data_IF_289253392741
#
_entry.id   IF_289253392741
#
_cell.length_a   1.000
_cell.length_b   1.000
_cell.length_c   1.000
_cell.angle_alpha   90.00
_cell.angle_beta   90.00
_cell.angle_gamma   90.00
#
_symmetry.space_group_name_H-M   'P 1'
#
loop_
_entity.id
_entity.type
_entity.pdbx_description
1 polymer ?
#
# COMPACT_ATOMS: atom_id res chain seq x y z
N UNK A 1 22.88 12.76 20.65
CA UNK A 1 24.27 11.95 20.96
C UNK A 1 25.61 12.85 19.73
N UNK A 2 24.84 13.78 18.46
CA UNK A 2 25.81 14.74 17.73
C UNK A 2 26.85 15.55 18.33
N UNK A 3 25.90 16.27 19.29
CA UNK A 3 26.84 17.98 19.26
C UNK A 3 27.84 17.49 20.56
N UNK A 4 27.35 16.08 21.38
CA UNK A 4 28.42 15.90 22.06
C UNK A 4 30.04 15.51 21.75
N UNK A 5 30.04 14.90 20.67
CA UNK A 5 31.41 14.36 19.99
C UNK A 5 32.00 15.42 19.17
N UNK A 6 31.29 16.24 18.57
CA UNK A 6 31.53 17.25 17.83
C UNK A 6 32.38 18.07 18.75
N UNK A 7 31.83 18.41 20.16
CA UNK A 7 32.57 19.36 21.35
C UNK A 7 33.85 18.72 21.75
N UNK A 8 33.85 16.91 21.40
CA UNK A 8 35.27 16.84 21.74
C UNK A 8 36.29 16.47 20.48
N UNK A 9 35.84 16.58 19.57
CA UNK A 9 36.90 17.07 18.10
C UNK A 9 37.66 17.91 18.16
N UNK A 10 36.65 19.23 18.68
CA UNK A 10 36.83 20.50 18.46
C UNK A 10 38.29 20.78 19.89
N UNK A 11 38.09 19.97 21.19
CA UNK A 11 39.16 19.95 22.06
C UNK A 11 40.35 19.59 22.14
N UNK A 12 40.38 18.82 21.18
CA UNK A 12 41.93 17.69 20.82
C UNK A 12 42.54 18.21 19.72
N UNK A 13 41.90 19.54 18.51
CA UNK A 13 42.73 20.15 17.93
C UNK A 13 43.00 21.38 18.27
N UNK A 14 42.25 22.33 19.17
CA UNK A 14 43.20 23.48 20.21
C UNK A 14 43.70 23.21 20.95
N UNK A 15 44.87 22.11 21.51
CA UNK A 15 45.99 21.45 22.25
C UNK A 15 46.89 21.96 21.69
N UNK A 16 47.31 21.74 20.54
CA UNK A 16 48.69 22.00 20.06
C UNK A 16 49.24 23.27 19.82
N UNK A 17 48.53 24.51 19.76
CA UNK A 17 49.39 25.60 19.25
C UNK A 17 50.34 26.19 20.95
N UNK A 18 50.27 25.53 21.90
CA UNK A 18 51.50 26.42 23.19
C UNK A 18 52.40 25.56 23.49
N UNK A 19 53.42 25.56 22.86
CA UNK A 19 54.90 25.35 22.58
C UNK A 19 55.84 25.68 21.67
N UNK A 20 55.50 26.83 22.03
CA UNK A 20 56.82 28.32 20.97
C UNK A 20 57.33 29.58 22.11
N UNK A 21 58.16 28.51 22.76
CA UNK A 21 59.26 29.87 23.57
C UNK A 21 60.13 28.29 23.99
N UNK A 22 61.91 28.72 23.62
CA UNK A 22 62.52 29.94 23.64
C UNK A 22 63.78 29.57 23.03
N UNK A 23 63.80 30.59 21.88
CA UNK A 23 65.42 30.54 21.33
C UNK A 23 66.71 30.80 22.66
N UNK A 24 67.42 29.73 23.00
CA UNK A 24 68.90 30.22 23.41
C UNK A 24 69.69 30.03 22.57
N UNK A 25 70.48 31.61 22.07
CA UNK A 25 71.38 31.76 21.15
C UNK A 25 72.57 31.74 22.12
N UNK A 26 73.23 30.48 21.92
CA UNK A 26 74.72 30.97 22.71
C UNK A 26 75.71 30.85 20.84
N UNK A 27 76.40 31.95 20.91
CA UNK A 27 77.74 32.24 19.66
C UNK A 27 78.87 32.15 20.59
N UNK A 28 79.85 32.18 20.39
CA UNK A 28 80.67 31.67 20.52
C UNK A 28 81.63 30.22 20.24
N UNK A 29 82.65 29.62 20.19
CA UNK A 29 83.76 30.33 19.50
C UNK A 29 84.11 29.84 17.89
N UNK A 30 85.31 30.37 17.37
CA UNK A 30 85.96 30.08 16.25
C UNK A 30 86.99 29.17 16.64
N UNK A 31 86.69 27.86 15.95
CA UNK A 31 87.95 27.28 15.35
C UNK A 31 88.01 25.67 15.16
N UNK A 32 88.18 25.18 13.96
CA UNK A 32 88.22 23.83 12.88
C UNK A 32 87.13 23.49 12.52
N UNK A 33 88.00 24.10 11.24
CA UNK A 33 86.90 23.25 9.62
C UNK A 33 87.82 21.93 8.72
N UNK A 34 86.77 21.39 8.59
CA UNK A 34 87.53 19.86 7.93
C UNK A 34 87.24 18.58 9.10
N UNK A 35 86.75 17.47 9.01
CA UNK A 35 85.33 16.87 7.83
C UNK A 35 84.01 16.34 8.68
N UNK A 36 83.49 16.67 9.93
CA UNK A 36 82.81 16.15 10.46
C UNK A 36 81.57 16.46 9.94
N UNK A 37 81.03 17.34 9.42
CA UNK A 37 80.01 17.53 8.78
C UNK A 37 79.16 16.57 7.84
N UNK A 38 80.43 16.05 6.49
CA UNK A 38 79.67 15.19 5.60
C UNK A 38 79.35 13.79 6.48
N UNK A 39 79.76 13.23 7.49
CA UNK A 39 79.56 12.07 8.40
C UNK A 39 78.23 12.20 8.66
N UNK A 40 77.87 13.12 9.67
CA UNK A 40 77.12 13.49 10.08
C UNK A 40 75.58 13.47 9.82
N UNK A 41 75.91 14.32 8.17
CA UNK A 41 74.94 14.40 7.36
C UNK A 41 74.92 12.94 6.51
N UNK A 42 75.66 12.56 6.00
CA UNK A 42 75.32 11.00 5.56
C UNK A 42 74.75 9.96 6.58
N UNK A 43 74.70 10.13 7.99
CA UNK A 43 74.10 9.20 8.88
C UNK A 43 73.16 9.95 8.58
N UNK A 44 72.28 11.14 8.87
CA UNK A 44 71.02 11.61 8.92
C UNK A 44 70.55 11.68 7.63
N UNK A 45 71.05 11.71 6.61
CA UNK A 45 70.82 11.29 5.24
C UNK A 45 70.11 9.49 4.77
N UNK A 46 70.98 9.09 5.46
CA UNK A 46 70.90 7.37 5.78
C UNK A 46 69.78 7.06 6.78
N UNK A 47 69.24 7.67 8.20
CA UNK A 47 68.50 7.92 8.68
C UNK A 47 67.06 8.15 8.52
N UNK A 48 66.82 9.13 7.71
CA UNK A 48 65.71 9.82 6.61
C UNK A 48 65.41 8.96 5.62
N UNK A 49 66.37 8.25 4.81
CA UNK A 49 65.84 6.92 4.02
C UNK A 49 65.64 5.94 4.56
N UNK A 50 65.80 5.34 5.64
CA UNK A 50 65.14 4.74 6.18
C UNK A 50 63.94 5.02 7.21
N UNK A 51 63.29 6.24 7.93
CA UNK A 51 62.49 6.58 7.69
C UNK A 51 61.29 6.76 6.62
N UNK A 52 61.85 7.10 5.71
CA UNK A 52 61.10 7.22 4.46
C UNK A 52 60.54 6.03 3.62
N UNK A 53 61.46 4.43 4.16
CA UNK A 53 60.83 3.40 3.30
C UNK A 53 60.31 2.72 4.70
N UNK A 54 60.25 2.72 5.90
CA UNK A 54 59.27 2.86 6.78
C UNK A 54 58.13 3.16 6.78
N UNK A 55 58.04 4.47 6.38
CA UNK A 55 56.70 5.60 6.05
C UNK A 55 56.42 5.21 4.86
N UNK A 56 56.96 4.61 3.77
CA UNK A 56 55.95 3.84 2.32
C UNK A 56 55.82 2.48 2.62
N UNK A 57 56.72 1.78 3.69
CA UNK A 57 55.75 0.40 4.14
C UNK A 57 54.50 0.77 4.92
N UNK A 58 54.06 1.69 5.80
CA UNK A 58 53.19 2.14 6.31
C UNK A 58 52.38 2.53 5.47
N UNK A 59 52.49 3.40 4.80
CA UNK A 59 51.47 3.47 3.58
C UNK A 59 50.84 2.00 2.86
N UNK A 60 51.59 1.37 2.00
CA UNK A 60 51.32 0.69 1.37
C UNK A 60 50.44 -0.26 2.33
N UNK A 61 50.39 -0.45 3.48
CA UNK A 61 49.99 -1.74 3.75
C UNK A 61 48.66 -0.94 4.40
N UNK A 62 48.50 0.56 4.94
CA UNK A 62 47.35 1.13 5.02
C UNK A 62 46.40 1.29 3.59
N UNK A 63 46.80 1.30 2.40
CA UNK A 63 46.31 1.22 1.22
C UNK A 63 45.58 -0.25 0.91
N UNK A 64 46.49 -1.06 1.03
CA UNK A 64 45.76 -2.51 1.21
C UNK A 64 44.61 -2.43 1.88
N UNK A 65 44.30 -2.10 3.42
CA UNK A 65 43.32 -2.54 3.92
C UNK A 65 42.54 -1.51 3.48
N UNK A 66 42.50 -0.23 3.38
CA UNK A 66 41.54 0.65 2.75
C UNK A 66 41.09 -0.18 1.63
N UNK A 67 41.76 -0.72 0.91
CA UNK A 67 41.07 -1.58 -0.38
C UNK A 67 40.19 -2.84 0.02
N UNK A 68 40.32 -3.59 0.60
CA UNK A 68 40.12 -4.54 1.76
C UNK A 68 38.70 -3.42 2.54
N UNK A 69 38.95 -2.94 2.94
CA UNK A 69 37.81 -2.85 3.81
C UNK A 69 36.73 -1.90 2.36
N UNK A 70 36.77 -1.12 1.32
CA UNK A 70 36.49 -0.68 0.21
C UNK A 70 35.54 -1.78 -0.26
N UNK A 71 35.91 -3.45 -0.94
CA UNK A 71 35.45 -3.82 -1.04
C UNK A 71 34.60 -5.12 -0.61
N UNK A 72 34.83 -5.34 1.22
CA UNK A 72 33.80 -5.36 1.66
C UNK A 72 32.66 -4.21 2.01
N UNK A 73 32.61 -2.85 2.05
CA UNK A 73 31.49 -2.02 1.97
C UNK A 73 31.07 -2.23 0.31
N UNK A 74 31.51 -2.34 -0.68
CA UNK A 74 30.70 -2.77 -1.86
C UNK A 74 30.38 -3.81 -2.02
N UNK A 75 30.59 -5.07 -1.54
CA UNK A 75 30.02 -6.20 -1.81
C UNK A 75 28.15 -6.02 -0.73
N UNK A 76 28.60 -5.16 0.46
CA UNK A 76 27.43 -4.80 1.52
C UNK A 76 26.40 -4.50 0.64
N UNK A 77 26.75 -3.47 -0.03
CA UNK A 77 25.95 -2.15 -0.42
C UNK A 77 25.27 -3.20 -1.73
N UNK A 78 26.35 -3.90 -2.56
CA UNK A 78 25.20 -4.69 -3.73
C UNK A 78 24.94 -5.82 -2.86
N UNK A 79 24.78 -6.21 -2.08
CA UNK A 79 24.01 -7.48 -1.23
C UNK A 79 22.85 -6.26 -1.01
N UNK A 80 22.91 -5.59 -0.15
CA UNK A 80 21.53 -4.40 -0.38
C UNK A 80 20.50 -3.70 -0.71
N UNK A 81 21.40 -3.57 -2.05
CA UNK A 81 20.60 -3.27 -2.83
C UNK A 81 20.05 -4.17 -3.97
N UNK A 82 20.48 -5.40 -3.82
CA UNK A 82 19.73 -6.95 -4.34
C UNK A 82 18.64 -7.09 -3.53
N UNK A 83 18.98 -6.97 -2.04
CA UNK A 83 17.33 -7.15 -1.23
C UNK A 83 16.79 -6.24 -1.32
N UNK A 84 16.98 -4.76 -1.76
CA UNK A 84 15.74 -3.84 -1.69
C UNK A 84 14.90 -3.65 -3.22
N UNK A 85 15.23 -4.34 -4.21
CA UNK A 85 15.20 -4.30 -5.42
C UNK A 85 14.26 -5.69 -5.34
N UNK A 86 14.55 -7.18 -4.34
CA UNK A 86 13.82 -7.87 -4.44
C UNK A 86 12.54 -7.60 -3.50
N UNK A 87 12.11 -6.93 -2.30
CA UNK A 87 11.81 -6.19 -1.32
C UNK A 87 10.27 -5.70 -2.55
N UNK A 88 10.70 -5.00 -2.89
CA UNK A 88 10.30 -4.13 -3.97
C UNK A 88 9.64 -5.00 -5.19
N UNK A 89 10.23 -5.78 -5.38
CA UNK A 89 9.20 -6.43 -6.52
C UNK A 89 8.21 -7.30 -5.77
N UNK A 90 8.53 -7.87 -4.32
CA UNK A 90 7.50 -8.79 -3.78
C UNK A 90 6.27 -7.86 -3.14
N UNK A 91 6.74 -6.23 -2.89
CA UNK A 91 5.30 -5.97 -2.70
C UNK A 91 4.82 -4.96 -3.69
N UNK A 92 5.18 -4.91 -4.82
CA UNK A 92 4.77 -4.61 -6.51
C UNK A 92 3.53 -5.58 -6.63
N UNK A 93 3.97 -7.08 -6.32
CA UNK A 93 3.23 -8.39 -6.54
C UNK A 93 2.11 -8.12 -5.73
N UNK A 94 2.15 -7.97 -3.86
CA UNK A 94 1.34 -7.73 -3.54
C UNK A 94 0.50 -6.88 -3.58
N UNK A 95 0.79 -5.56 -3.87
CA UNK A 95 0.29 -4.48 -4.39
C UNK A 95 -0.89 -5.27 -6.03
N UNK A 96 -0.12 -5.26 -6.71
CA UNK A 96 -1.31 -6.29 -7.69
C UNK A 96 -1.90 -7.31 -7.05
N UNK A 97 -1.79 -8.00 -6.73
CA UNK A 97 -2.70 -9.23 -5.88
C UNK A 97 -3.84 -8.73 -5.50
N UNK A 98 -3.97 -7.42 -4.57
CA UNK A 98 -4.31 -6.71 -3.78
C UNK A 98 -5.75 -6.12 -4.57
N UNK A 99 -5.30 -5.11 -5.31
CA UNK A 99 -5.80 -4.62 -6.63
C UNK A 99 -6.68 -5.73 -7.37
N UNK A 100 -6.55 -7.12 -7.35
CA UNK A 100 -7.07 -7.75 -8.57
C UNK A 100 -8.15 -8.10 -7.36
N UNK A 101 -7.81 -9.19 -5.88
CA UNK A 101 -9.14 -9.08 -4.94
C UNK A 101 -9.87 -8.06 -4.47
N UNK A 102 -9.45 -6.64 -4.99
CA UNK A 102 -10.16 -5.74 -4.61
C UNK A 102 -11.35 -5.81 -5.78
N UNK A 103 -11.00 -5.60 -6.86
CA UNK A 103 -12.02 -5.48 -8.22
C UNK A 103 -12.88 -6.88 -8.38
N UNK A 104 -12.32 -7.85 -7.36
CA UNK A 104 -12.94 -8.96 -7.52
C UNK A 104 -14.55 -9.09 -6.53
N UNK A 105 -13.80 -8.68 -5.25
CA UNK A 105 -14.75 -7.90 -3.96
C UNK A 105 -15.69 -6.90 -4.85
N UNK A 106 -15.44 -6.13 -5.34
CA UNK A 106 -15.90 -5.36 -5.80
C UNK A 106 -17.36 -5.74 -6.70
N UNK A 107 -17.16 -6.54 -7.73
CA UNK A 107 -17.55 -7.71 -8.81
C UNK A 107 -18.63 -8.20 -7.91
N UNK A 108 -18.47 -8.69 -7.08
CA UNK A 108 -19.60 -9.81 -6.09
C UNK A 108 -20.33 -9.07 -5.67
N UNK A 109 -19.98 -7.77 -4.69
CA UNK A 109 -20.77 -6.91 -4.28
C UNK A 109 -22.10 -6.48 -4.95
N UNK A 110 -21.69 -5.90 -6.37
CA UNK A 110 -22.71 -5.31 -7.43
C UNK A 110 -23.33 -6.02 -7.78
N UNK A 111 -22.49 -8.05 -7.89
CA UNK A 111 -23.58 -9.05 -8.35
C UNK A 111 -24.90 -9.13 -7.21
N UNK A 112 -24.19 -9.31 -5.55
CA UNK A 112 -25.15 -9.35 -4.56
C UNK A 112 -26.14 -8.71 -4.84
N UNK A 113 -26.10 -7.15 -4.83
CA UNK A 113 -27.02 -5.99 -4.76
C UNK A 113 -27.95 -6.14 -5.98
N UNK A 114 -27.25 -6.83 -7.16
CA UNK A 114 -28.57 -7.19 -8.64
C UNK A 114 -29.37 -8.29 -7.85
N UNK A 115 -28.84 -9.29 -7.55
CA UNK A 115 -29.69 -10.54 -6.90
C UNK A 115 -30.84 -9.79 -6.29
N UNK A 116 -30.39 -8.95 -4.73
CA UNK A 116 -31.22 -8.61 -3.81
C UNK A 116 -31.91 -7.78 -3.96
N UNK A 117 -31.83 -6.87 -5.49
CA UNK A 117 -32.43 -5.58 -6.09
C UNK A 117 -34.11 -7.14 -6.72
N UNK A 118 -33.51 -8.16 -7.37
CA UNK A 118 -34.53 -8.51 -7.98
C UNK A 118 -35.24 -9.10 -7.30
N UNK A 119 -34.81 -10.21 -5.91
CA UNK A 119 -35.71 -10.53 -4.86
C UNK A 119 -36.45 -9.65 -4.15
N UNK A 120 -36.48 -8.56 -3.75
CA UNK A 120 -37.60 -7.72 -3.32
C UNK A 120 -37.74 -7.09 -4.41
N UNK A 121 -38.05 -6.90 -5.74
CA UNK A 121 -38.73 -6.98 -6.90
C UNK A 121 -40.31 -7.74 -7.02
N UNK A 122 -39.90 -9.18 -6.83
CA UNK A 122 -40.32 -10.24 -6.75
C UNK A 122 -41.32 -10.31 -5.63
N UNK A 123 -40.95 -10.27 -4.49
CA UNK A 123 -41.47 -10.11 -3.00
C UNK A 123 -42.66 -8.48 -3.68
N UNK A 124 -42.16 -7.74 -4.14
CA UNK A 124 -43.13 -6.33 -4.36
C UNK A 124 -44.42 -6.94 -4.73
N UNK A 125 -44.28 -7.81 -5.73
CA UNK A 125 -45.27 -7.99 -6.51
C UNK A 125 -46.03 -9.22 -5.86
N UNK A 126 -45.43 -9.97 -5.60
CA UNK A 126 -45.87 -10.86 -4.88
C UNK A 126 -47.13 -10.63 -3.97
N UNK A 127 -46.81 -9.24 -2.96
CA UNK A 127 -47.98 -8.71 -2.17
C UNK A 127 -48.65 -8.21 -2.88
N UNK A 128 -48.74 -7.37 -3.90
CA UNK A 128 -49.45 -6.50 -4.96
C UNK A 128 -50.67 -7.88 -4.98
N UNK A 129 -50.25 -8.41 -5.86
CA UNK A 129 -51.29 -10.00 -6.36
C UNK A 129 -51.74 -10.73 -4.88
N UNK A 130 -51.50 -10.72 -3.88
CA UNK A 130 -52.42 -11.39 -3.13
C UNK A 130 -52.99 -10.50 -2.61
N UNK A 131 -53.08 -8.83 -2.09
CA UNK A 131 -53.85 -8.10 -2.05
C UNK A 131 -55.19 -7.86 -3.11
N UNK A 132 -54.45 -8.00 -4.50
CA UNK A 132 -55.52 -7.90 -5.65
C UNK A 132 -56.30 -9.04 -5.81
N UNK A 133 -56.28 -10.11 -5.16
CA UNK A 133 -57.16 -11.48 -4.91
C UNK A 133 -57.44 -11.29 -3.94
N UNK A 134 -57.17 -11.00 -2.82
CA UNK A 134 -58.02 -10.53 -1.73
C UNK A 134 -59.81 -9.75 -1.97
N UNK A 135 -58.57 -8.86 -2.66
CA UNK A 135 -60.61 -8.01 -2.76
C UNK A 135 -60.81 -8.41 -4.37
N UNK A 136 -60.35 -9.13 -5.24
CA UNK A 136 -61.41 -9.73 -6.39
C UNK A 136 -62.38 -10.96 -5.23
N UNK A 137 -61.84 -11.44 -4.62
CA UNK A 137 -62.58 -12.60 -3.79
C UNK A 137 -63.73 -11.80 -2.87
N UNK A 138 -63.51 -11.20 -2.30
CA UNK A 138 -64.26 -9.54 -1.58
C UNK A 138 -65.67 -9.34 -2.84
N UNK A 139 -64.83 -8.98 -3.30
CA UNK A 139 -66.09 -8.41 -5.12
C UNK A 139 -67.05 -9.51 -5.16
N UNK A 140 -66.17 -10.69 -5.35
CA UNK A 140 -67.25 -11.69 -6.03
C UNK A 140 -67.91 -12.58 -4.92
N UNK A 141 -67.48 -12.44 -3.63
CA UNK A 141 -68.27 -13.01 -2.36
C UNK A 141 -69.51 -11.82 -2.06
N UNK A 142 -69.18 -10.38 -2.29
CA UNK A 142 -70.11 -9.12 -2.49
C UNK A 142 -71.04 -9.15 -3.12
N UNK A 143 -71.04 -9.55 -4.25
CA UNK A 143 -71.88 -9.76 -5.52
C UNK A 143 -72.95 -11.19 -5.62
N UNK A 144 -72.12 -12.51 -5.35
CA UNK A 144 -72.88 -13.12 -4.87
C UNK A 144 -73.85 -12.95 -4.45
N UNK A 145 -73.56 -12.90 -2.93
CA UNK A 145 -73.99 -12.41 -1.38
C UNK A 145 -75.52 -11.41 -1.86
N UNK A 146 -75.23 -10.76 -2.95
CA UNK A 146 -76.20 -9.68 -3.19
C UNK A 146 -77.52 -9.89 -4.01
N UNK A 147 -76.28 -10.43 -4.96
CA UNK A 147 -77.44 -11.61 -5.82
C UNK A 147 -78.74 -12.34 -5.80
N UNK A 148 -78.27 -13.15 -5.05
CA UNK A 148 -78.67 -14.49 -4.17
C UNK A 148 -79.64 -13.82 -3.46
N UNK A 149 -79.82 -12.33 -2.52
CA UNK A 149 -80.89 -11.96 -1.94
C UNK A 149 -81.75 -11.02 -2.72
N UNK A 150 -81.46 -10.41 -3.95
CA UNK A 150 -82.61 -10.20 -5.13
C UNK A 150 -82.13 -8.85 -4.71
N UNK A 151 -81.30 -8.29 -4.36
CA UNK A 151 -80.62 -6.62 -3.56
C UNK A 151 -80.04 -5.71 -4.51
N UNK A 152 -79.94 -6.65 -6.01
CA UNK A 152 -79.11 -5.89 -7.22
C UNK A 152 -80.13 -6.12 -8.47
N UNK A 153 -80.59 -5.46 -9.28
CA UNK A 153 -80.86 -5.24 -10.81
C UNK A 153 -79.87 -5.85 -11.22
N UNK A 154 -80.31 -6.19 -12.54
CA UNK A 154 -79.37 -6.95 -13.81
C UNK A 154 -78.63 -6.24 -14.10
N UNK A 155 -78.88 -4.74 -14.12
CA UNK A 155 -77.82 -3.65 -15.13
C UNK A 155 -76.80 -3.33 -13.79
N UNK A 156 -77.14 -3.76 -12.58
CA UNK A 156 -76.00 -3.38 -11.11
C UNK A 156 -75.27 -4.84 -11.52
N UNK A 157 -75.84 -5.96 -11.39
CA UNK A 157 -75.04 -6.85 -11.82
C UNK A 157 -73.92 -7.01 -12.81
N UNK A 158 -74.43 -6.38 -13.75
CA UNK A 158 -73.91 -6.13 -15.14
C UNK A 158 -72.52 -5.24 -14.65
N UNK A 159 -72.46 -4.13 -13.75
CA UNK A 159 -71.86 -3.24 -13.23
C UNK A 159 -70.47 -3.59 -12.38
N UNK A 160 -70.82 -4.28 -11.80
CA UNK A 160 -70.26 -5.47 -10.30
C UNK A 160 -69.45 -6.31 -11.82
N UNK A 161 -69.96 -6.81 -12.22
CA UNK A 161 -69.15 -7.94 -12.81
C UNK A 161 -68.03 -7.33 -14.08
N UNK A 162 -68.36 -6.22 -15.02
CA UNK A 162 -67.55 -5.15 -15.60
C UNK A 162 -66.03 -5.03 -14.92
N UNK A 163 -66.45 -4.19 -13.24
CA UNK A 163 -65.57 -3.98 -12.29
C UNK A 163 -64.82 -5.31 -11.97
N UNK A 164 -65.06 -6.75 -11.61
CA UNK A 164 -64.54 -7.99 -11.13
C UNK A 164 -63.74 -8.34 -12.57
N UNK A 165 -63.79 -8.19 -13.71
CA UNK A 165 -63.54 -8.38 -15.07
C UNK A 165 -62.06 -7.58 -14.85
N UNK A 166 -62.14 -6.38 -14.63
CA UNK A 166 -60.61 -5.07 -14.58
C UNK A 166 -60.33 -5.76 -13.66
N UNK A 167 -60.45 -6.27 -12.34
CA UNK A 167 -59.58 -6.43 -11.35
C UNK A 167 -58.86 -7.73 -11.62
N UNK A 168 -59.48 -8.94 -12.32
CA UNK A 168 -59.08 -10.17 -12.97
C UNK A 168 -58.04 -9.50 -13.90
N UNK A 169 -58.35 -8.85 -14.60
CA UNK A 169 -57.14 -7.90 -15.72
C UNK A 169 -56.28 -7.80 -15.13
N UNK A 170 -56.19 -6.89 -14.06
CA UNK A 170 -55.00 -6.21 -13.41
C UNK A 170 -54.19 -7.03 -12.46
N UNK A 171 -54.92 -8.66 -11.95
CA UNK A 171 -54.29 -9.75 -11.44
C UNK A 171 -53.22 -10.27 -12.52
N UNK A 172 -54.02 -10.41 -13.32
CA UNK A 172 -52.86 -10.86 -14.55
C UNK A 172 -51.69 -10.55 -15.21
N UNK A 173 -52.08 -9.15 -15.41
CA UNK A 173 -51.34 -8.38 -15.75
C UNK A 173 -49.90 -8.23 -14.56
N UNK A 174 -50.14 -8.26 -13.49
CA UNK A 174 -49.07 -8.34 -12.14
C UNK A 174 -48.67 -10.14 -12.07
N UNK A 175 -49.35 -10.69 -12.28
CA UNK A 175 -49.13 -12.19 -12.40
C UNK A 175 -47.72 -12.23 -13.88
N UNK A 176 -48.02 -11.81 -14.84
CA UNK A 176 -47.09 -11.56 -16.28
C UNK A 176 -45.80 -10.83 -15.64
N UNK A 177 -45.92 -9.78 -15.32
CA UNK A 177 -45.30 -9.09 -14.79
C UNK A 177 -44.00 -9.69 -13.28
N UNK A 178 -44.75 -10.64 -12.16
CA UNK A 178 -44.19 -11.40 -11.79
C UNK A 178 -43.27 -12.58 -12.09
N UNK A 179 -43.48 -13.14 -13.53
CA UNK A 179 -43.33 -14.30 -14.44
C UNK A 179 -42.07 -13.39 -14.89
N UNK A 180 -41.63 -12.29 -15.16
CA UNK A 180 -40.67 -11.54 -15.77
C UNK A 180 -39.61 -10.92 -14.87
N UNK A 181 -39.98 -10.82 -13.75
CA UNK A 181 -39.26 -10.42 -12.85
C UNK A 181 -38.81 -12.02 -12.05
N UNK A 182 -39.31 -12.86 -11.86
CA UNK A 182 -38.74 -14.25 -11.87
C UNK A 182 -37.25 -14.85 -12.59
N UNK A 183 -37.85 -14.65 -14.00
CA UNK A 183 -36.97 -15.01 -14.74
C UNK A 183 -36.12 -14.02 -14.77
N UNK A 184 -35.65 -12.77 -14.34
CA UNK A 184 -34.72 -11.78 -14.48
C UNK A 184 -34.12 -12.29 -13.12
N UNK A 185 -34.64 -12.88 -11.97
CA UNK A 185 -33.91 -13.20 -11.05
C UNK A 185 -33.37 -14.28 -11.37
N UNK A 186 -33.53 -15.70 -11.86
CA UNK A 186 -33.30 -16.36 -12.83
C UNK A 186 -32.10 -16.39 -12.93
N UNK A 187 -31.81 -15.55 -14.06
CA UNK A 187 -30.72 -15.45 -14.92
C UNK A 187 -29.51 -14.50 -14.04
N UNK A 188 -29.80 -14.01 -12.78
CA UNK A 188 -29.02 -13.35 -11.88
C UNK A 188 -27.82 -14.59 -10.95
N UNK A 189 -28.48 -15.83 -10.16
CA UNK A 189 -28.73 -16.57 -10.48
C UNK A 189 -27.69 -17.64 -10.95
N UNK A 190 -27.79 -17.87 -12.48
CA UNK A 190 -27.24 -18.98 -13.25
C UNK A 190 -25.68 -18.11 -13.25
#
# INVERSE_FOLDING_TARGET
MKIKIVLIVFAIFGCQIAFSQESKTVVVDSMRIVPVDLLQQKTLEKEAIKEREKAAKALKDAEKDRKKAQKELDKAEKSRQKAEKERAKAEKVRERADKERQKAAKKIEKEQRKIKKADKSVEKLNKKIEKAEKDYDKMQAKLDKQSKRGKLSEVDIQKENVKISKKQLQIKELEADLVDAKEKQLKLQK
#
